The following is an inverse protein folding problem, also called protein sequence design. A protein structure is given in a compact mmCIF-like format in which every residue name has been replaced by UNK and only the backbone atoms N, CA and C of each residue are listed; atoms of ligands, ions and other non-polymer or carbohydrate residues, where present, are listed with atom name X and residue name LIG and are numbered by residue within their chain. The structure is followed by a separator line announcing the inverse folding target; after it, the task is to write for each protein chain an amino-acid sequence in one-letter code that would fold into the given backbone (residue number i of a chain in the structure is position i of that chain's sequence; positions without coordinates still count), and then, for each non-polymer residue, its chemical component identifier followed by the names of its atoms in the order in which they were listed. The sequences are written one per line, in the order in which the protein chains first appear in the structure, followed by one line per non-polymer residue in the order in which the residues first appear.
data_IF_092543528900
#
_entry.id   IF_092543528900
#
_cell.length_a   1.000
_cell.length_b   1.000
_cell.length_c   1.000
_cell.angle_alpha   90.00
_cell.angle_beta   90.00
_cell.angle_gamma   90.00
#
_symmetry.space_group_name_H-M   'P 1'
#
loop_
_entity.id
_entity.type
_entity.pdbx_description
1 polymer ?
#
# COMPACT_ATOMS: atom_id res chain seq x y z
N UNK A 1 26.62 3.12 -12.36
CA UNK A 1 25.60 2.77 -11.56
C UNK A 1 24.80 3.73 -10.95
N UNK A 2 23.18 3.58 -11.96
CA UNK A 2 22.27 4.28 -10.90
C UNK A 2 21.54 3.48 -9.94
N UNK A 3 21.47 4.50 -9.38
CA UNK A 3 21.03 4.10 -7.66
C UNK A 3 19.64 4.09 -8.04
N UNK A 4 19.01 3.58 -8.45
CA UNK A 4 17.55 2.99 -8.49
C UNK A 4 16.48 3.53 -7.40
N UNK A 5 16.08 4.95 -7.02
CA UNK A 5 15.21 5.06 -5.88
C UNK A 5 14.74 3.93 -5.83
N UNK A 6 14.38 3.40 -4.36
CA UNK A 6 13.82 2.05 -4.06
C UNK A 6 11.93 2.87 -3.30
N UNK A 7 11.83 4.03 -2.61
CA UNK A 7 10.93 4.47 -2.27
C UNK A 7 10.27 5.50 -3.42
N UNK A 8 8.96 5.77 -3.18
CA UNK A 8 8.17 6.59 -4.19
C UNK A 8 8.28 7.91 -3.50
N UNK A 9 8.58 9.12 -4.06
CA UNK A 9 9.22 10.29 -3.38
C UNK A 9 8.52 11.11 -2.85
N UNK A 10 6.77 10.54 -3.00
CA UNK A 10 5.45 11.39 -2.49
C UNK A 10 5.18 10.80 -1.48
N UNK A 11 5.36 9.39 -1.28
CA UNK A 11 4.60 8.98 0.16
C UNK A 11 5.65 8.13 0.85
N UNK A 12 6.70 8.11 0.09
CA UNK A 12 8.26 7.75 1.27
C UNK A 12 8.00 5.88 1.52
N UNK A 13 6.88 5.26 1.40
CA UNK A 13 6.64 4.12 0.64
C UNK A 13 7.68 3.41 -0.50
N UNK A 14 7.52 1.72 -0.90
CA UNK A 14 8.34 1.48 -1.56
C UNK A 14 7.68 1.34 -2.74
N UNK A 15 8.31 2.18 -3.68
CA UNK A 15 7.82 2.20 -5.64
C UNK A 15 7.98 0.61 -6.10
N UNK A 16 6.71 1.03 -7.35
CA UNK A 16 6.35 -0.64 -7.73
C UNK A 16 7.60 -1.48 -7.87
N UNK A 17 9.08 -1.15 -8.22
CA UNK A 17 10.06 -2.14 -8.46
C UNK A 17 10.03 -2.47 -7.40
N UNK A 18 10.78 -1.88 -6.25
CA UNK A 18 10.61 -2.64 -4.83
C UNK A 18 10.09 -3.34 -4.42
N UNK A 19 8.27 -2.70 -4.76
CA UNK A 19 7.51 -4.11 -3.80
C UNK A 19 7.43 -5.14 -4.92
N UNK A 20 8.08 -5.12 -6.25
CA UNK A 20 8.10 -6.00 -6.80
C UNK A 20 8.69 -7.49 -6.12
N UNK A 21 9.94 -6.72 -6.39
CA UNK A 21 11.13 -7.22 -5.39
C UNK A 21 10.97 -7.98 -3.79
N UNK A 22 10.52 -7.45 -3.44
CA UNK A 22 10.28 -7.49 -2.33
C UNK A 22 9.25 -8.56 -1.95
N UNK A 23 8.46 -8.34 -2.75
CA UNK A 23 6.92 -9.17 -3.00
C UNK A 23 7.23 -10.96 -3.14
N UNK A 24 7.72 -10.50 -4.17
CA UNK A 24 8.33 -12.08 -4.54
C UNK A 24 8.85 -12.84 -3.84
N UNK A 25 9.93 -11.97 -3.06
CA UNK A 25 10.81 -12.35 -2.21
C UNK A 25 10.09 -12.94 -0.92
N UNK A 26 8.98 -12.34 -0.54
CA UNK A 26 8.66 -12.85 1.03
C UNK A 26 7.13 -13.87 0.26
N UNK A 27 6.62 -14.10 -0.91
CA UNK A 27 5.92 -14.99 -1.36
C UNK A 27 7.34 -16.00 -1.66
N UNK A 28 7.84 -16.58 -2.26
CA UNK A 28 9.00 -17.35 -2.29
C UNK A 28 9.28 -18.33 -0.98
N UNK A 29 9.70 -16.97 0.38
CA UNK A 29 9.93 -17.49 1.70
C UNK A 29 8.37 -18.18 2.39
N UNK A 30 7.67 -17.64 1.84
CA UNK A 30 6.36 -18.11 2.46
C UNK A 30 6.03 -19.40 1.85
N UNK A 31 6.25 -19.82 0.59
CA UNK A 31 5.92 -21.09 0.07
C UNK A 31 6.66 -21.87 0.51
N UNK A 32 7.98 -21.73 0.64
CA UNK A 32 9.05 -22.75 1.11
C UNK A 32 9.19 -23.20 2.76
N UNK A 33 8.49 -22.17 3.36
CA UNK A 33 8.10 -22.40 5.00
C UNK A 33 6.72 -22.92 5.65
N UNK A 34 5.70 -23.03 3.96
CA UNK A 34 4.50 -23.66 4.20
C UNK A 34 3.79 -22.39 5.16
N UNK A 35 3.86 -21.63 4.75
CA UNK A 35 3.22 -20.24 5.83
C UNK A 35 2.00 -19.76 4.88
N UNK A 36 0.88 -19.25 5.24
CA UNK A 36 0.21 -18.41 4.60
C UNK A 36 0.73 -17.11 3.86
N UNK A 37 0.34 -16.59 2.91
CA UNK A 37 0.79 -15.45 2.58
C UNK A 37 -0.55 -14.35 1.86
N UNK A 38 -0.73 -13.15 2.11
CA UNK A 38 -1.95 -12.99 1.91
C UNK A 38 -1.05 -11.50 0.86
N UNK A 39 -2.02 -11.23 -0.26
CA UNK A 39 -1.69 -9.75 -0.74
C UNK A 39 -2.93 -8.98 -0.94
N UNK A 40 -2.52 -7.60 -0.99
CA UNK A 40 -3.93 -6.73 -0.74
C UNK A 40 -3.78 -5.75 -1.91
N UNK A 41 -4.25 -5.58 -2.73
CA UNK A 41 -4.64 -4.06 -3.89
C UNK A 41 -5.81 -2.96 -2.95
N UNK A 42 -4.95 -1.94 -2.67
CA UNK A 42 -5.65 -0.75 -2.98
C UNK A 42 -5.87 0.04 -3.92
N UNK A 43 -7.41 0.65 -4.02
CA UNK A 43 -6.92 1.44 -4.98
C UNK A 43 -8.57 2.61 -4.18
N UNK A 44 -7.89 4.08 -4.87
CA UNK A 44 -8.20 5.46 -4.44
C UNK A 44 -9.25 5.71 -5.10
N UNK A 45 -10.76 5.23 -4.10
CA UNK A 45 -12.30 5.51 -5.24
C UNK A 45 -12.30 7.15 -5.77
N UNK A 46 -12.55 7.65 -6.61
CA UNK A 46 -12.43 8.67 -7.01
C UNK A 46 -11.43 9.47 -6.67
N UNK A 47 -10.51 9.33 -7.17
CA UNK A 47 -8.71 10.39 -6.84
C UNK A 47 -8.80 11.11 -7.73
N UNK A 48 -9.35 10.98 -9.17
CA UNK A 48 -9.62 11.66 -9.89
C UNK A 48 -10.12 13.21 -9.48
N UNK A 49 -11.27 12.62 -9.13
CA UNK A 49 -12.98 13.91 -8.89
C UNK A 49 -11.93 15.14 -8.01
N UNK A 50 -11.30 14.59 -6.62
CA UNK A 50 -10.79 14.66 -5.67
C UNK A 50 -9.83 15.42 -6.59
N UNK A 51 -8.58 15.65 -7.44
CA UNK A 51 -7.72 16.42 -8.02
C UNK A 51 -8.48 17.49 -8.75
N UNK A 52 -9.35 16.93 -9.99
CA UNK A 52 -10.44 18.06 -10.77
C UNK A 52 -10.88 18.97 -9.92
N UNK A 53 -11.36 18.58 -8.53
CA UNK A 53 -12.14 19.33 -8.03
C UNK A 53 -10.92 20.68 -6.96
N UNK A 54 -10.15 20.07 -6.15
CA UNK A 54 -9.49 20.41 -5.39
C UNK A 54 -7.68 20.96 -5.55
N UNK A 55 -7.44 20.24 -6.87
CA UNK A 55 -5.88 20.48 -7.33
C UNK A 55 -4.99 19.73 -6.92
N UNK A 56 -4.02 19.51 -7.96
CA UNK A 56 -3.11 18.17 -7.48
C UNK A 56 -2.44 17.89 -6.22
N UNK A 57 -1.82 19.44 -5.82
CA UNK A 57 -1.69 19.57 -4.32
C UNK A 57 -2.66 18.38 -2.78
N UNK A 58 -4.07 18.67 -3.39
CA UNK A 58 -5.31 17.86 -2.53
C UNK A 58 -5.22 16.97 -2.69
N UNK A 59 -5.14 16.01 -4.10
CA UNK A 59 -4.95 14.61 -4.01
C UNK A 59 -3.61 14.13 -3.03
N UNK A 60 -2.33 14.86 -3.87
CA UNK A 60 -0.79 14.50 -2.85
C UNK A 60 -1.19 14.12 -1.43
N UNK A 61 -1.58 15.16 -0.88
CA UNK A 61 -1.81 15.08 0.52
C UNK A 61 -2.62 14.09 1.20
N UNK A 62 -3.62 13.75 0.15
CA UNK A 62 -4.44 12.26 0.23
C UNK A 62 -3.70 11.67 0.25
N UNK A 63 -2.84 10.88 -0.57
CA UNK A 63 -1.99 9.98 -0.59
C UNK A 63 -1.48 9.61 0.36
N UNK A 64 -0.36 10.27 1.25
CA UNK A 64 0.49 10.79 2.29
C UNK A 64 -0.02 10.46 3.02
N UNK A 65 -1.72 10.72 3.34
CA UNK A 65 -2.59 10.22 4.88
C UNK A 65 -3.11 8.91 4.40
N UNK A 66 -3.88 8.80 3.25
CA UNK A 66 -3.46 6.82 3.42
C UNK A 66 -2.65 6.02 3.54
N UNK A 67 -1.50 6.74 2.98
CA UNK A 67 -0.44 5.74 3.25
C UNK A 67 0.23 6.16 4.78
N UNK A 68 -0.25 6.97 5.42
CA UNK A 68 0.66 7.02 7.04
C UNK A 68 -0.88 5.69 7.89
N UNK A 69 -1.76 6.25 7.37
CA UNK A 69 -2.74 5.54 7.98
C UNK A 69 -2.54 4.09 7.82
N UNK A 70 -2.18 3.45 6.44
CA UNK A 70 -2.18 1.84 5.90
C UNK A 70 -0.78 1.74 7.01
N UNK A 71 0.01 1.96 6.69
CA UNK A 71 1.25 2.39 7.13
C UNK A 71 1.74 1.87 8.87
N UNK A 72 0.51 2.43 9.92
CA UNK A 72 0.18 2.19 10.85
C UNK A 72 -0.05 0.95 11.55
N UNK A 73 -0.77 0.72 10.70
CA UNK A 73 -1.21 -1.04 10.95
C UNK A 73 -0.87 -2.36 10.00
N UNK A 74 0.55 -2.31 9.77
CA UNK A 74 1.40 -3.38 9.04
C UNK A 74 2.58 -3.38 10.39
N UNK A 75 2.98 -4.49 10.20
CA UNK A 75 4.07 -4.89 10.83
C UNK A 75 5.21 -4.52 10.18
N UNK A 76 6.83 -5.09 10.79
CA UNK A 76 8.00 -4.73 10.12
C UNK A 76 8.17 -5.66 8.99
N UNK A 77 7.59 -6.96 8.49
CA UNK A 77 7.81 -8.05 7.92
C UNK A 77 6.81 -7.57 6.78
N UNK A 78 5.47 -6.52 6.84
CA UNK A 78 4.65 -6.50 5.67
C UNK A 78 5.29 -5.34 4.23
N UNK A 79 5.08 -5.60 3.31
CA UNK A 79 5.61 -4.79 3.04
C UNK A 79 4.27 -4.08 2.15
N UNK A 80 4.73 -2.67 2.05
CA UNK A 80 3.61 -1.36 1.57
C UNK A 80 4.38 -1.02 0.21
N UNK A 81 4.08 -0.54 -0.52
CA UNK A 81 4.20 0.10 -1.71
C UNK A 81 3.22 0.52 -3.05
N UNK A 82 3.57 1.69 -3.40
CA UNK A 82 3.02 1.79 -4.80
C UNK A 82 3.04 1.63 -5.80
N UNK A 83 1.82 0.97 -6.51
CA UNK A 83 1.71 0.27 -7.18
C UNK A 83 2.00 1.22 -8.59
N UNK A 84 0.44 1.93 -8.30
CA UNK A 84 0.25 3.18 -9.60
C UNK A 84 -0.06 4.30 -9.07
N UNK A 85 -0.64 5.20 -9.82
CA UNK A 85 -0.82 6.38 -9.22
C UNK A 85 -1.29 6.68 -8.12
N UNK A 86 -2.84 6.18 -8.11
CA UNK A 86 -3.37 6.34 -7.01
C UNK A 86 -3.58 4.78 -6.43
N UNK A 87 -3.25 3.51 -6.76
CA UNK A 87 -3.17 2.59 -6.30
C UNK A 87 -2.16 1.86 -5.37
N UNK A 88 -2.09 1.48 -4.40
CA UNK A 88 -1.05 0.51 -3.19
C UNK A 88 -1.10 -0.87 -3.21
N UNK A 89 -0.14 -1.52 -3.17
CA UNK A 89 -0.42 -2.92 -2.65
C UNK A 89 0.72 -2.87 -1.45
N UNK A 90 0.04 -3.92 -0.42
CA UNK A 90 0.63 -4.84 0.47
C UNK A 90 0.52 -6.13 0.45
N UNK A 91 2.15 -6.26 0.45
CA UNK A 91 2.44 -8.12 0.93
C UNK A 91 2.17 -8.34 2.60
N UNK A 92 1.31 -9.11 2.89
CA UNK A 92 1.53 -9.52 4.55
C UNK A 92 1.86 -11.31 4.48
N UNK A 93 3.20 -11.39 4.65
CA UNK A 93 3.93 -12.59 5.01
C UNK A 93 2.79 -13.33 6.75
N UNK A 94 3.05 -14.86 6.34
CA UNK A 94 2.39 -15.42 7.52
C UNK A 94 0.89 -14.94 7.86
N UNK A 95 0.31 -14.46 7.23
CA UNK A 95 -1.16 -13.86 6.94
C UNK A 95 -2.01 -14.61 5.96
N UNK A 96 -3.30 -15.60 6.91
CA UNK A 96 -4.21 -15.93 6.10
C UNK A 96 -4.95 -15.01 5.51
N UNK A 97 -6.29 -15.28 4.69
CA UNK A 97 -7.51 -14.88 4.41
C UNK A 97 -8.48 -14.21 5.12
N UNK A 98 -8.54 -14.31 6.83
CA UNK A 98 -9.48 -14.26 8.15
C UNK A 98 -8.13 -12.82 8.42
N UNK A 99 -6.98 -13.28 8.77
CA UNK A 99 -5.78 -12.12 9.25
C UNK A 99 -5.92 -11.30 8.14
N UNK A 100 -5.97 -11.59 6.82
CA UNK A 100 -6.23 -10.51 5.96
C UNK A 100 -7.23 -9.36 5.89
N UNK A 101 -8.62 -9.94 5.86
CA UNK A 101 -9.86 -9.61 6.08
C UNK A 101 -9.56 -8.77 7.45
N UNK A 102 -9.30 -8.79 8.62
CA UNK A 102 -8.52 -7.92 9.73
C UNK A 102 -7.77 -6.94 9.61
N UNK A 103 -7.00 -7.12 8.68
CA UNK A 103 -6.19 -6.22 8.38
C UNK A 103 -6.93 -5.12 7.47
N UNK A 104 -7.72 -5.30 6.80
CA UNK A 104 -8.75 -4.74 5.80
C UNK A 104 -9.85 -3.86 6.82
N UNK A 105 -10.25 -4.13 7.92
CA UNK A 105 -11.49 -3.65 8.48
C UNK A 105 -12.16 -2.82 8.09
N UNK A 106 -13.24 -3.21 7.46
CA UNK A 106 -14.38 -2.25 6.74
C UNK A 106 -13.86 -0.58 7.28
N UNK A 107 -12.69 -0.14 6.48
CA UNK A 107 -13.02 1.52 6.39
C UNK A 107 -13.05 2.04 5.24
N UNK A 108 -14.00 2.21 4.65
CA UNK A 108 -14.74 3.38 4.14
C UNK A 108 -14.39 4.86 4.54
N UNK A 109 -12.89 5.28 4.13
CA UNK A 109 -12.94 6.62 4.34
C UNK A 109 -13.78 7.74 4.47
N UNK A 110 -15.07 7.97 4.13
CA UNK A 110 -15.52 9.19 3.76
C UNK A 110 -15.06 10.03 4.62
N UNK A 111 -14.47 10.99 3.93
CA UNK A 111 -14.03 11.96 4.76
C UNK A 111 -15.40 12.99 5.54
N UNK A 112 -15.31 13.02 6.54
CA UNK A 112 -16.05 13.70 7.76
C UNK A 112 -14.91 15.04 7.82
N UNK A 113 -14.86 15.82 6.37
CA UNK A 113 -15.01 17.12 6.76
C UNK A 113 -16.13 17.91 6.37
N UNK A 114 -17.03 18.44 7.27
CA UNK A 114 -16.72 19.69 7.57
C UNK A 114 -17.75 20.64 6.76
#
# INVERSE_FOLDING_TARGET
MTRLATRDALTGIFNRGTLMDLGHKSVSAAVRARQPVSVLMLDLDHFKRVNDRFGHACGDRMLEKVTAIVAEKLREEDVLGRYGGEEFCVVLPNTDTEGCAHHLGTHTYRDRGA
#
